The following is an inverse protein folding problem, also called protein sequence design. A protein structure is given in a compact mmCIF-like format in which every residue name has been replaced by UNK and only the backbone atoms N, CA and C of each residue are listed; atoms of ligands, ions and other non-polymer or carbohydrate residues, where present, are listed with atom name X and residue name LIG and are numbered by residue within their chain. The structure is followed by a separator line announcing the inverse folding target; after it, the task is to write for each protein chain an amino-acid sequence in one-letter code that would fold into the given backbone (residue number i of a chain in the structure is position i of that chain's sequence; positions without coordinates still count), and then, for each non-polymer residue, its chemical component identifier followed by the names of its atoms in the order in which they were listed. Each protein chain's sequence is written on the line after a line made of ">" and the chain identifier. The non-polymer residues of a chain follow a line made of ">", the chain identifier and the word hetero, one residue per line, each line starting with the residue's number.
data_IF_533178295899
#
_entry.id   IF_533178295899
#
_cell.length_a   1.000
_cell.length_b   1.000
_cell.length_c   1.000
_cell.angle_alpha   90.00
_cell.angle_beta   90.00
_cell.angle_gamma   90.00
#
_symmetry.space_group_name_H-M   'P 1'
#
loop_
_entity.id
_entity.type
_entity.pdbx_description
1 polymer ?
#
# COMPACT_ATOMS: atom_id res chain seq x y z
N UNK A 1 25.53 6.65 0.30
CA UNK A 1 25.29 5.66 -0.32
C UNK A 1 24.87 5.05 1.16
N UNK A 2 23.44 4.40 1.04
CA UNK A 2 22.76 3.83 2.07
C UNK A 2 22.97 2.50 2.26
N UNK A 3 23.42 1.95 3.26
CA UNK A 3 23.69 0.78 3.53
C UNK A 3 22.84 -0.22 3.30
N UNK A 4 22.28 -1.07 2.25
CA UNK A 4 21.30 -2.21 2.11
C UNK A 4 21.08 -3.13 3.62
N UNK A 5 20.30 -3.50 4.37
CA UNK A 5 19.80 -4.49 4.78
C UNK A 5 20.56 -5.61 4.39
N UNK A 6 21.60 -5.90 5.33
CA UNK A 6 22.27 -7.43 4.77
C UNK A 6 20.85 -8.23 4.62
N UNK A 7 21.12 -9.09 3.09
CA UNK A 7 20.46 -10.22 2.55
C UNK A 7 18.91 -9.91 2.73
N UNK A 8 18.51 -8.91 2.11
CA UNK A 8 17.52 -9.00 1.11
C UNK A 8 18.20 -9.22 0.02
N UNK A 9 17.76 -10.59 -0.75
CA UNK A 9 18.38 -10.10 -1.95
C UNK A 9 17.84 -8.81 -3.02
N UNK A 10 18.62 -8.43 -3.99
CA UNK A 10 18.08 -7.44 -4.54
C UNK A 10 16.08 -7.50 -5.81
N UNK A 11 16.11 -8.80 -5.58
CA UNK A 11 14.93 -9.30 -6.35
C UNK A 11 13.28 -9.30 -5.77
N UNK A 12 13.58 -9.24 -4.20
CA UNK A 12 12.30 -9.31 -3.39
C UNK A 12 11.24 -8.24 -2.98
N UNK A 13 10.14 -8.38 -3.17
CA UNK A 13 9.46 -8.05 -3.14
C UNK A 13 8.27 -7.75 -1.59
N UNK A 14 8.90 -6.92 -0.88
CA UNK A 14 8.68 -7.44 0.48
C UNK A 14 7.38 -7.20 1.41
N UNK A 15 6.88 -5.67 0.79
CA UNK A 15 5.36 -5.57 1.00
C UNK A 15 4.86 -4.80 0.29
N UNK A 16 3.76 -3.99 0.47
CA UNK A 16 3.37 -2.88 -0.46
C UNK A 16 3.72 -2.20 -0.81
N UNK A 17 3.87 -2.22 -2.00
CA UNK A 17 4.47 -1.20 -2.84
C UNK A 17 6.19 -0.83 -2.62
N UNK A 18 6.36 -1.98 -2.78
CA UNK A 18 7.99 -2.07 -2.58
C UNK A 18 8.78 -2.21 -1.30
N UNK A 19 9.83 -2.91 -1.44
CA UNK A 19 10.79 -2.48 -0.37
C UNK A 19 10.93 -1.77 0.65
N UNK A 20 10.54 -0.28 0.11
CA UNK A 20 10.45 1.00 1.10
C UNK A 20 8.88 1.27 0.84
N UNK A 21 8.08 0.71 0.43
CA UNK A 21 6.57 1.16 0.42
C UNK A 21 6.23 2.55 -0.43
N UNK A 22 7.34 2.79 -1.41
CA UNK A 22 7.24 4.07 -2.18
C UNK A 22 6.65 3.77 -3.28
N UNK A 23 5.94 2.64 -3.67
CA UNK A 23 5.65 2.25 -4.87
C UNK A 23 6.96 2.61 -6.51
N UNK A 24 8.39 2.69 -6.15
CA UNK A 24 9.46 2.62 -6.97
C UNK A 24 9.99 1.10 -7.00
N UNK A 25 9.99 0.66 -7.65
CA UNK A 25 11.14 -0.68 -8.10
C UNK A 25 12.62 0.01 -8.67
N UNK A 26 13.40 -0.94 -8.57
CA UNK A 26 14.98 -0.93 -9.17
C UNK A 26 15.04 -1.87 -10.32
N UNK A 27 13.97 -2.83 -10.57
CA UNK A 27 14.12 -3.49 -11.83
C UNK A 27 13.90 -3.23 -12.78
N UNK A 28 14.61 -3.98 -13.86
CA UNK A 28 14.91 -3.17 -15.48
C UNK A 28 14.22 -4.77 -16.15
N UNK A 29 14.61 -4.75 -17.42
CA UNK A 29 13.90 -5.65 -18.31
C UNK A 29 12.47 -6.15 -17.65
N UNK A 30 11.66 -5.85 -17.52
CA UNK A 30 10.19 -5.70 -17.44
C UNK A 30 9.40 -5.92 -18.40
N UNK A 31 8.50 -6.74 -18.54
CA UNK A 31 7.67 -6.75 -19.60
C UNK A 31 6.85 -5.92 -19.71
N UNK A 32 6.68 -4.72 -21.01
CA UNK A 32 6.14 -3.57 -21.42
C UNK A 32 5.12 -3.81 -21.89
N UNK A 33 4.38 -5.36 -22.92
CA UNK A 33 3.56 -5.86 -23.48
C UNK A 33 2.94 -7.32 -22.70
N UNK A 34 2.04 -7.03 -22.46
CA UNK A 34 1.11 -8.63 -22.36
C UNK A 34 -0.13 -8.40 -22.50
N UNK A 35 -1.02 -9.37 -23.09
CA UNK A 35 -2.08 -9.73 -22.61
C UNK A 35 -2.82 -11.06 -21.95
N UNK A 36 -4.03 -11.31 -21.91
CA UNK A 36 -4.57 -12.61 -21.67
C UNK A 36 -3.72 -14.15 -22.21
N UNK A 37 -2.97 -13.94 -23.28
CA UNK A 37 -2.12 -14.64 -23.70
C UNK A 37 -0.68 -14.50 -24.17
N UNK A 38 -0.40 -13.69 -24.45
CA UNK A 38 1.13 -12.62 -24.70
C UNK A 38 1.98 -12.28 -22.90
N UNK A 39 3.11 -12.85 -22.97
CA UNK A 39 4.33 -12.75 -22.23
C UNK A 39 3.25 -13.06 -20.44
N UNK A 40 2.50 -14.09 -20.40
CA UNK A 40 2.17 -15.11 -19.07
C UNK A 40 2.71 -16.12 -19.24
N UNK A 41 3.42 -16.01 -17.69
CA UNK A 41 4.31 -17.57 -17.70
C UNK A 41 3.53 -18.13 -16.75
N UNK A 42 2.61 -17.94 -15.87
CA UNK A 42 1.46 -18.95 -15.55
C UNK A 42 -0.02 -17.83 -14.94
N UNK A 43 -0.90 -18.56 -14.60
CA UNK A 43 -2.15 -17.82 -13.97
C UNK A 43 -2.72 -18.92 -12.92
N UNK A 44 -3.30 -18.53 -11.89
CA UNK A 44 -3.71 -19.48 -10.90
C UNK A 44 -5.16 -19.04 -10.71
N UNK A 45 -6.10 -19.71 -10.57
CA UNK A 45 -7.69 -19.22 -10.48
C UNK A 45 -8.00 -18.90 -8.99
N UNK A 46 -8.52 -18.14 -8.45
CA UNK A 46 -8.55 -17.61 -7.03
C UNK A 46 -10.13 -17.83 -6.65
N UNK A 47 -10.41 -18.24 -5.90
CA UNK A 47 -11.79 -18.89 -4.98
C UNK A 47 -12.91 -17.16 -4.50
N UNK A 48 -12.00 -16.63 -4.50
CA UNK A 48 -12.66 -15.20 -4.29
C UNK A 48 -12.13 -14.30 -4.40
N UNK A 49 -12.34 -13.26 -4.14
CA UNK A 49 -12.46 -11.62 -4.43
C UNK A 49 -11.66 -11.13 -3.54
N UNK A 50 -10.69 -9.81 -3.67
CA UNK A 50 -9.34 -9.45 -2.90
C UNK A 50 -8.69 -8.61 -3.64
N UNK A 51 -8.38 -7.60 -2.45
CA UNK A 51 -7.69 -6.49 -2.68
C UNK A 51 -6.43 -6.45 -2.47
N UNK A 52 -5.63 -7.46 -1.94
CA UNK A 52 -4.37 -8.03 -1.49
C UNK A 52 -3.42 -7.85 -2.39
N UNK A 53 -2.47 -7.16 -2.43
CA UNK A 53 -1.35 -6.90 -3.32
C UNK A 53 -0.47 -8.10 -2.89
N UNK A 54 0.13 -9.04 -3.86
CA UNK A 54 1.08 -9.71 -4.00
C UNK A 54 2.68 -9.37 -3.54
N UNK A 55 3.45 -10.34 -2.65
CA UNK A 55 4.64 -10.14 -1.86
C UNK A 55 5.59 -10.99 -2.41
N UNK A 56 6.56 -10.88 -2.96
CA UNK A 56 7.74 -11.86 -3.38
C UNK A 56 9.24 -11.96 -2.19
N UNK A 57 8.85 -12.90 -1.84
CA UNK A 57 10.37 -13.49 -1.22
C UNK A 57 10.87 -14.78 -1.49
N UNK A 58 12.36 -14.52 -2.61
CA UNK A 58 12.84 -15.66 -2.98
C UNK A 58 12.02 -16.13 -3.75
N UNK A 59 12.04 -17.74 -3.62
CA UNK A 59 10.85 -18.50 -4.82
C UNK A 59 9.50 -18.22 -4.92
N UNK A 60 8.79 -17.70 -3.92
CA UNK A 60 7.45 -17.72 -3.45
C UNK A 60 6.96 -16.34 -3.70
N UNK A 61 5.60 -16.63 -3.99
CA UNK A 61 4.70 -15.46 -3.76
C UNK A 61 3.54 -15.92 -2.99
N UNK A 62 2.94 -14.32 -2.03
CA UNK A 62 2.53 -14.53 -1.42
C UNK A 62 1.09 -13.69 -1.31
N UNK A 63 -0.42 -14.05 -1.25
CA UNK A 63 -0.97 -12.96 -0.90
C UNK A 63 -1.86 -13.60 -0.02
N UNK A 64 -2.78 -12.36 1.13
CA UNK A 64 -4.13 -12.75 1.97
C UNK A 64 -5.10 -13.13 1.31
N UNK A 65 -6.21 -14.05 1.49
CA UNK A 65 -7.04 -13.91 0.79
C UNK A 65 -8.41 -14.92 1.77
N UNK A 66 -9.41 -14.46 0.94
CA UNK A 66 -10.72 -15.43 1.76
C UNK A 66 -11.76 -16.04 0.61
N UNK A 67 -11.85 -17.16 1.02
CA UNK A 67 -12.77 -18.17 -0.25
C UNK A 67 -13.92 -17.82 -0.37
N UNK A 68 -14.48 -17.46 -1.18
CA UNK A 68 -16.26 -17.19 -1.23
C UNK A 68 -17.24 -17.77 -0.69
N UNK A 69 -17.95 -17.34 0.62
CA UNK A 69 -18.93 -17.84 1.28
C UNK A 69 -18.33 -18.64 2.53
N UNK A 70 -16.73 -18.62 2.65
CA UNK A 70 -15.63 -18.91 3.76
C UNK A 70 -15.77 -18.08 5.02
N UNK A 71 -15.69 -18.93 5.90
CA UNK A 71 -14.79 -18.63 7.46
C UNK A 71 -14.01 -18.44 7.08
N UNK A 72 -12.91 -18.64 6.67
CA UNK A 72 -11.67 -19.10 6.51
C UNK A 72 -10.69 -17.40 6.01
N UNK A 73 -9.70 -17.07 6.79
CA UNK A 73 -8.72 -16.07 6.26
C UNK A 73 -7.33 -16.63 6.36
N UNK A 74 -6.40 -16.59 4.92
CA UNK A 74 -5.37 -17.38 4.29
C UNK A 74 -4.66 -16.47 3.85
N UNK A 75 -3.49 -16.83 4.22
CA UNK A 75 -2.55 -16.72 3.56
C UNK A 75 -1.65 -17.69 2.79
N UNK A 76 -1.65 -17.45 1.15
CA UNK A 76 -1.40 -18.31 0.29
C UNK A 76 -0.02 -18.38 -0.60
N UNK A 77 0.57 -19.26 -0.43
CA UNK A 77 2.17 -19.26 -0.74
C UNK A 77 2.08 -20.14 -2.13
N UNK A 78 2.64 -19.37 -2.87
CA UNK A 78 2.88 -19.87 -4.40
C UNK A 78 4.57 -20.26 -4.30
N UNK A 79 4.40 -21.32 -5.70
CA UNK A 79 5.51 -21.26 -6.15
C UNK A 79 6.05 -19.94 -7.49
N UNK A 80 6.78 -19.65 -6.94
CA UNK A 80 6.95 -18.55 -8.46
C UNK A 80 7.24 -18.91 -9.26
N UNK A 81 7.79 -20.22 -9.53
CA UNK A 81 8.17 -20.52 -11.46
C UNK A 81 6.99 -21.14 -11.96
N UNK A 82 6.11 -21.39 -11.37
CA UNK A 82 4.94 -22.41 -12.00
C UNK A 82 3.77 -21.85 -11.53
N UNK A 83 3.49 -21.38 -10.37
CA UNK A 83 2.30 -20.58 -9.41
C UNK A 83 1.86 -21.88 -8.88
N UNK A 84 2.21 -23.16 -8.64
CA UNK A 84 1.99 -24.18 -7.92
C UNK A 84 1.49 -23.74 -6.32
N UNK A 85 0.28 -23.69 -6.25
CA UNK A 85 0.29 -23.41 -4.68
C UNK A 85 0.52 -24.55 -3.68
N UNK A 86 1.83 -23.95 -2.57
CA UNK A 86 2.56 -24.44 -2.20
C UNK A 86 1.84 -24.86 -0.44
N UNK A 87 1.43 -24.14 0.08
CA UNK A 87 0.52 -24.13 1.25
C UNK A 87 -0.50 -23.27 1.42
N UNK A 88 -1.32 -23.14 2.18
CA UNK A 88 -2.40 -22.56 2.67
C UNK A 88 -2.58 -22.21 4.45
N UNK A 89 -2.29 -21.13 4.94
CA UNK A 89 -1.97 -21.20 6.16
C UNK A 89 -3.30 -19.83 6.86
N UNK A 90 -3.59 -20.11 8.13
CA UNK A 90 -4.30 -18.35 8.51
C UNK A 90 -5.40 -19.21 9.45
N UNK A 91 -6.46 -18.29 9.86
CA UNK A 91 -7.91 -18.44 11.15
C UNK A 91 -9.23 -19.04 10.06
N UNK A 92 -9.49 -19.32 10.90
CA UNK A 92 -11.13 -19.53 11.11
C UNK A 92 -11.83 -18.26 11.54
N UNK A 93 -12.52 -17.44 11.18
CA UNK A 93 -13.20 -16.29 11.72
C UNK A 93 -14.68 -16.04 11.57
N UNK A 94 -15.59 -16.91 12.20
CA UNK A 94 -16.91 -17.41 12.18
C UNK A 94 -17.97 -16.31 13.01
N UNK A 95 -17.31 -15.15 13.01
CA UNK A 95 -18.10 -13.88 13.68
C UNK A 95 -18.60 -12.87 12.08
N UNK A 96 -19.47 -12.18 11.87
CA UNK A 96 -20.03 -11.60 11.06
C UNK A 96 -18.71 -9.97 10.64
N UNK A 97 -17.52 -9.97 10.08
CA UNK A 97 -17.02 -8.57 10.04
C UNK A 97 -17.83 -8.21 8.85
N UNK A 98 -17.78 -6.53 9.44
CA UNK A 98 -18.10 -5.60 8.12
C UNK A 98 -16.97 -5.62 6.98
N UNK A 99 -18.04 -5.56 5.82
CA UNK A 99 -16.90 -4.93 4.82
C UNK A 99 -18.30 -4.45 3.59
N UNK A 100 -17.33 -3.93 2.87
CA UNK A 100 -18.19 -3.03 1.34
C UNK A 100 -18.09 -3.83 0.60
N UNK A 101 -18.76 -3.76 -0.54
CA UNK A 101 -18.72 -4.80 -1.63
C UNK A 101 -17.51 -4.64 -3.00
N UNK A 102 -16.65 -3.24 -2.37
CA UNK A 102 -15.32 -2.56 -3.10
C UNK A 102 -14.23 -3.09 -2.41
N UNK A 103 -14.51 -3.42 -1.27
CA UNK A 103 -13.64 -3.65 -0.29
C UNK A 103 -13.55 -5.06 0.43
N UNK A 104 -13.55 -6.40 -0.59
CA UNK A 104 -13.95 -7.82 0.21
C UNK A 104 -12.43 -7.57 1.09
N UNK A 105 -13.23 -8.76 1.73
CA UNK A 105 -11.77 -9.23 3.33
C UNK A 105 -10.62 -10.22 2.88
N UNK A 106 -9.93 -9.66 3.95
CA UNK A 106 -8.38 -9.96 3.19
C UNK A 106 -7.96 -8.69 2.19
N UNK A 107 -8.37 -7.57 2.47
CA UNK A 107 -7.90 -6.60 1.64
C UNK A 107 -6.72 -6.19 2.05
N UNK A 108 -5.84 -6.13 3.19
CA UNK A 108 -4.30 -6.25 3.87
C UNK A 108 -3.37 -7.04 3.16
N UNK A 109 -2.25 -6.44 2.31
CA UNK A 109 -1.15 -7.44 1.43
C UNK A 109 -0.40 -7.67 2.92
N UNK A 110 0.71 -9.04 2.79
CA UNK A 110 1.40 -9.02 3.76
C UNK A 110 2.88 -8.08 3.76
N UNK A 111 3.31 -8.68 4.14
CA UNK A 111 4.65 -8.38 4.76
C UNK A 111 5.83 -8.94 5.39
N UNK A 112 6.96 -9.05 4.71
CA UNK A 112 8.40 -9.81 4.88
C UNK A 112 9.25 -9.72 5.34
N UNK A 113 9.96 -10.07 6.02
CA UNK A 113 11.61 -9.42 6.59
C UNK A 113 12.37 -10.54 5.54
N UNK A 114 12.00 -11.46 4.94
CA UNK A 114 13.06 -12.62 4.39
C UNK A 114 12.76 -13.76 4.32
N UNK A 115 12.15 -14.00 5.95
CA UNK A 115 12.52 -14.74 6.82
C UNK A 115 11.11 -15.49 7.30
N UNK A 116 10.41 -14.44 7.22
CA UNK A 116 8.88 -14.48 8.17
C UNK A 116 7.68 -14.12 7.18
N UNK A 117 6.63 -13.95 7.05
CA UNK A 117 5.53 -13.60 6.75
C UNK A 117 4.65 -13.27 7.61
N UNK A 118 4.34 -11.63 7.64
CA UNK A 118 3.20 -11.75 8.66
C UNK A 118 1.94 -11.25 7.90
N UNK A 119 0.80 -11.57 8.41
CA UNK A 119 -0.35 -10.87 7.89
C UNK A 119 -1.84 -10.52 8.56
N UNK A 120 -2.44 -9.56 8.12
CA UNK A 120 -3.33 -8.88 9.24
C UNK A 120 -4.53 -9.12 8.26
N UNK A 121 -5.33 -10.07 8.98
CA UNK A 121 -6.69 -10.69 8.93
C UNK A 121 -7.66 -9.59 9.13
N UNK A 122 -7.88 -8.18 9.71
CA UNK A 122 -8.71 -7.35 10.38
C UNK A 122 -9.45 -8.13 11.35
N UNK A 123 -10.32 -8.29 11.91
CA UNK A 123 -11.16 -8.87 12.90
C UNK A 123 -10.43 -10.36 13.41
N UNK A 124 -10.20 -11.01 12.48
CA UNK A 124 -9.15 -12.27 12.56
C UNK A 124 -7.56 -12.54 13.47
N UNK A 125 -7.02 -11.23 13.52
CA UNK A 125 -6.17 -10.58 13.50
C UNK A 125 -4.75 -10.83 13.47
N UNK A 126 -3.68 -10.59 13.85
CA UNK A 126 -2.19 -10.25 12.85
C UNK A 126 -1.49 -11.71 13.17
N UNK A 127 -1.01 -12.31 12.30
CA UNK A 127 -0.28 -13.63 12.23
C UNK A 127 0.92 -13.26 11.79
N UNK A 128 1.41 -14.18 12.04
CA UNK A 128 3.53 -14.88 11.72
C UNK A 128 3.52 -15.73 11.35
N UNK A 129 4.02 -16.50 9.99
CA UNK A 129 4.23 -17.75 9.23
C UNK A 129 5.78 -17.67 9.32
N UNK A 130 6.79 -18.80 9.62
CA UNK A 130 7.66 -18.85 8.59
C UNK A 130 6.97 -18.96 6.84
N UNK A 131 8.30 -19.20 6.33
CA UNK A 131 8.35 -19.49 4.77
C UNK A 131 7.90 -20.75 4.49
N UNK A 132 7.89 -21.59 4.83
CA UNK A 132 7.02 -23.33 5.37
C UNK A 132 5.49 -23.30 5.65
N UNK A 133 4.64 -21.95 6.58
CA UNK A 133 3.92 -21.94 6.34
C UNK A 133 3.56 -22.14 8.13
N UNK A 134 4.94 -22.65 9.17
CA UNK A 134 4.70 -22.84 10.49
C UNK A 134 4.66 -21.67 11.17
N UNK A 135 3.07 -21.25 11.42
CA UNK A 135 2.86 -20.21 12.52
C UNK A 135 3.87 -20.15 13.67
N UNK A 136 4.13 -18.77 13.56
CA UNK A 136 5.44 -18.62 14.70
C UNK A 136 4.43 -17.50 16.02
N UNK A 137 3.25 -16.90 15.68
CA UNK A 137 2.60 -16.45 16.26
C UNK A 137 1.24 -15.85 15.71
N UNK A 138 0.19 -15.39 17.18
CA UNK A 138 -0.57 -14.53 16.32
C UNK A 138 -0.86 -13.50 17.48
N UNK A 139 -1.53 -12.70 17.40
CA UNK A 139 -2.24 -11.55 18.27
C UNK A 139 -3.22 -10.98 17.71
N UNK A 140 -4.43 -11.08 18.67
CA UNK A 140 -5.59 -10.60 18.75
C UNK A 140 -6.17 -9.11 18.90
N UNK A 141 -6.28 -8.29 17.94
CA UNK A 141 -5.74 -7.19 17.04
C UNK A 141 -7.52 -6.68 17.36
N UNK A 142 -8.14 -6.83 17.86
CA UNK A 142 -9.33 -6.46 17.75
C UNK A 142 -10.42 -6.02 16.79
N UNK A 143 -11.78 -6.24 16.89
CA UNK A 143 -12.60 -6.38 16.21
C UNK A 143 -13.06 -4.83 15.18
N UNK A 144 -12.68 -5.32 13.36
CA UNK A 144 -12.90 -4.13 12.93
C UNK A 144 -14.72 -3.83 12.81
N UNK A 145 -14.95 -2.48 12.53
CA UNK A 145 -15.93 -2.06 12.84
C UNK A 145 -16.64 -1.26 11.65
N UNK A 146 -15.71 -0.52 10.86
CA UNK A 146 -16.15 0.78 10.02
C UNK A 146 -17.25 -0.10 8.34
N UNK A 147 -18.42 0.71 8.05
CA UNK A 147 -19.09 0.16 7.17
C UNK A 147 -17.61 0.19 5.90
N UNK A 148 -16.89 0.37 5.83
CA UNK A 148 -15.89 0.10 4.61
C UNK A 148 -15.02 -0.57 4.65
N UNK A 149 -15.29 -1.91 5.73
CA UNK A 149 -13.78 -2.43 6.48
C UNK A 149 -12.22 -1.43 6.66
N UNK A 150 -11.45 -2.67 6.13
CA UNK A 150 -9.84 -2.27 6.60
C UNK A 150 -9.21 -1.80 5.18
N UNK A 151 -7.81 -1.25 5.11
CA UNK A 151 -7.61 -1.38 3.66
C UNK A 151 -5.77 -1.14 4.28
N UNK A 152 -5.40 -0.94 5.52
CA UNK A 152 -3.96 -0.77 5.51
C UNK A 152 -3.33 -2.13 5.87
N UNK A 153 -2.06 -2.30 5.39
CA UNK A 153 -1.43 -3.65 5.61
C UNK A 153 -0.26 -2.91 6.30
N UNK A 154 0.17 -3.87 7.39
CA UNK A 154 1.57 -4.05 8.37
C UNK A 154 2.75 -3.68 7.36
N UNK A 155 3.61 -3.11 7.68
CA UNK A 155 5.06 -2.72 7.73
C UNK A 155 5.83 -3.11 8.36
N UNK A 156 7.01 -3.52 8.16
CA UNK A 156 8.26 -4.09 8.90
C UNK A 156 9.74 -2.44 9.02
N UNK A 157 9.92 -2.75 10.68
CA UNK A 157 10.98 -2.07 10.92
C UNK A 157 11.56 -2.42 11.91
N UNK A 158 12.74 -2.64 11.65
CA UNK A 158 13.87 -3.56 12.61
C UNK A 158 13.11 -4.97 12.67
N UNK A 159 13.47 -4.95 13.94
CA UNK A 159 12.67 -6.38 14.73
C UNK A 159 10.87 -5.68 15.01
N UNK A 160 10.61 -4.95 14.86
CA UNK A 160 9.12 -4.36 14.90
C UNK A 160 8.09 -4.47 13.42
N UNK A 161 6.87 -5.23 13.99
CA UNK A 161 5.26 -4.84 13.29
C UNK A 161 4.99 -3.64 13.53
N UNK A 162 4.64 -2.54 12.05
CA UNK A 162 4.08 -1.82 12.63
C UNK A 162 2.78 -1.99 11.89
N UNK A 163 1.73 -1.53 12.64
CA UNK A 163 0.08 -1.89 12.01
C UNK A 163 -0.54 -0.26 12.51
N UNK A 164 -1.06 -0.03 11.46
CA UNK A 164 -2.73 0.77 11.56
C UNK A 164 -3.98 0.68 11.62
N UNK A 165 -4.08 -0.03 12.62
CA UNK A 165 -5.18 -1.20 12.91
C UNK A 165 -6.54 0.38 12.79
N UNK A 166 -7.33 -0.01 11.81
CA UNK A 166 -8.71 0.91 11.42
C UNK A 166 -9.37 0.79 10.12
N UNK A 167 -10.01 1.83 9.82
CA UNK A 167 -10.20 3.18 10.87
C UNK A 167 -11.45 2.35 11.68
N UNK A 168 -12.40 3.50 12.38
CA UNK A 168 -13.17 2.99 13.32
C UNK A 168 -13.24 3.35 14.86
N UNK A 169 -14.21 3.50 15.42
CA UNK A 169 -13.66 3.48 17.04
C UNK A 169 -13.14 3.25 17.61
N UNK A 170 -12.61 2.20 17.79
CA UNK A 170 -11.34 1.32 18.28
C UNK A 170 -10.10 1.60 17.23
N UNK A 171 -10.11 2.15 16.47
CA UNK A 171 -8.34 2.56 15.83
C UNK A 171 -7.57 2.83 17.16
N UNK A 172 -6.33 1.90 16.26
CA UNK A 172 -5.01 2.60 16.88
C UNK A 172 -3.90 2.25 16.31
N UNK A 173 -2.56 2.90 16.33
CA UNK A 173 -1.45 2.16 15.88
C UNK A 173 -0.58 1.59 16.82
N UNK A 174 -0.02 0.34 16.46
CA UNK A 174 1.12 -0.70 17.14
C UNK A 174 1.99 -0.49 16.70
N UNK A 175 2.87 -1.14 17.96
CA UNK A 175 4.23 -1.86 17.45
C UNK A 175 4.01 -3.32 17.72
N UNK A 176 4.37 -4.51 16.90
CA UNK A 176 4.28 -5.67 17.61
C UNK A 176 6.01 -6.25 17.50
N UNK A 177 6.32 -7.10 18.38
CA UNK A 177 7.51 -7.25 18.04
C UNK A 177 7.81 -8.82 16.99
N UNK A 178 8.44 -8.78 16.00
CA UNK A 178 8.87 -9.99 15.29
C UNK A 178 9.13 -11.10 15.81
N UNK A 179 9.72 -11.37 16.73
CA UNK A 179 10.17 -12.14 17.64
C UNK A 179 8.91 -13.24 18.12
N UNK A 180 7.42 -12.85 18.75
CA UNK A 180 7.09 -13.16 19.27
C UNK A 180 5.40 -12.48 19.26
N UNK A 181 5.66 -11.13 18.67
CA UNK A 181 3.98 -11.02 17.87
C UNK A 181 3.63 -9.69 20.11
N UNK A 182 4.87 -9.89 20.67
CA UNK A 182 4.42 -9.14 21.96
C UNK A 182 4.05 -7.51 21.90
N UNK A 183 3.03 -7.07 22.12
CA UNK A 183 2.80 -5.28 21.76
C UNK A 183 4.02 -4.44 22.56
N UNK A 184 4.64 -3.88 21.80
CA UNK A 184 5.88 -2.99 22.35
C UNK A 184 5.26 -1.50 22.64
N UNK A 185 4.22 -1.01 21.60
CA UNK A 185 3.80 0.19 22.44
C UNK A 185 2.56 0.39 21.16
N UNK A 186 1.64 0.72 21.80
CA UNK A 186 0.44 1.76 21.68
C UNK A 186 0.39 2.73 21.16
N UNK A 187 -0.59 3.40 20.28
CA UNK A 187 -1.14 4.30 19.93
C UNK A 187 -2.73 5.10 19.56
N UNK A 188 -3.35 5.38 20.17
CA UNK A 188 -4.47 6.28 19.78
C UNK A 188 -4.42 7.69 19.27
N UNK A 189 -5.69 8.21 18.72
CA UNK A 189 -5.64 9.37 17.55
C UNK A 189 -6.85 9.77 18.87
N UNK A 190 -7.59 10.25 19.48
CA UNK A 190 -8.75 10.32 20.26
C UNK A 190 -9.30 11.69 19.88
N UNK A 191 -8.31 12.88 19.38
CA UNK A 191 -8.52 14.76 19.57
C UNK A 191 -8.66 14.63 18.03
N UNK A 192 -8.49 13.57 17.17
CA UNK A 192 -8.18 13.57 15.55
C UNK A 192 -9.98 14.22 15.19
N UNK A 193 -10.88 13.92 15.79
CA UNK A 193 -12.36 13.58 15.53
C UNK A 193 -13.51 14.15 16.28
N UNK A 194 -14.45 14.95 15.95
CA UNK A 194 -15.27 15.13 16.59
C UNK A 194 -16.50 14.18 17.20
N UNK A 195 -16.66 14.16 18.23
CA UNK A 195 -17.58 13.17 18.65
C UNK A 195 -18.41 12.60 18.00
N UNK A 196 -18.99 13.74 17.09
CA UNK A 196 -19.89 13.29 15.85
C UNK A 196 -19.62 12.28 14.57
N UNK A 197 -18.49 11.91 14.37
CA UNK A 197 -17.48 11.42 13.60
C UNK A 197 -16.41 10.28 14.09
N UNK A 198 -17.27 9.72 15.39
CA UNK A 198 -15.91 8.78 15.79
C UNK A 198 -16.05 7.58 14.77
N UNK A 199 -16.94 7.21 13.73
CA UNK A 199 -16.72 6.21 13.17
C UNK A 199 -15.48 6.23 11.79
N UNK A 200 -14.49 7.97 11.79
CA UNK A 200 -13.68 8.02 11.14
C UNK A 200 -12.41 8.40 11.55
N UNK A 201 -12.71 7.38 13.11
CA UNK A 201 -11.19 7.70 13.54
C UNK A 201 -10.00 6.66 12.90
N UNK A 202 -8.82 7.04 12.93
CA UNK A 202 -8.01 6.09 12.33
C UNK A 202 -8.01 6.49 10.61
N UNK A 203 -7.32 5.13 9.70
CA UNK A 203 -7.42 5.80 8.40
C UNK A 203 -7.00 4.70 7.82
N UNK A 204 -7.09 4.14 6.57
CA UNK A 204 -7.14 3.33 6.16
C UNK A 204 -5.64 2.86 4.69
N UNK A 205 -4.89 4.19 5.37
CA UNK A 205 -3.78 4.46 4.92
C UNK A 205 -2.53 3.15 5.75
N UNK A 206 -1.56 2.95 4.63
CA UNK A 206 -0.28 2.20 5.16
C UNK A 206 1.04 2.99 5.66
N UNK A 207 1.24 3.01 6.93
CA UNK A 207 1.94 3.82 6.94
C UNK A 207 3.18 3.68 6.41
N UNK A 208 4.30 4.84 6.27
CA UNK A 208 5.71 4.91 5.24
C UNK A 208 6.59 4.76 6.22
N UNK A 209 7.96 4.53 6.22
CA UNK A 209 8.98 4.54 6.63
C UNK A 209 9.51 6.35 6.20
N UNK A 210 10.32 7.02 6.62
CA UNK A 210 10.74 8.02 5.91
C UNK A 210 12.50 7.91 6.73
N UNK A 211 13.29 7.85 5.43
CA UNK A 211 14.85 8.46 6.17
C UNK A 211 15.39 9.46 5.90
N UNK A 212 16.06 10.51 6.94
CA UNK A 212 17.07 11.62 6.49
C UNK A 212 17.76 11.13 7.60
N UNK A 213 18.87 11.12 6.83
CA UNK A 213 20.42 10.75 7.59
C UNK A 213 20.15 10.19 8.47
N UNK A 214 20.39 10.46 9.37
CA UNK A 214 20.28 8.86 10.77
C UNK A 214 19.53 8.83 11.68
N UNK A 215 17.94 9.84 11.05
CA UNK A 215 16.82 9.33 11.46
C UNK A 215 15.63 8.82 10.93
N UNK A 216 15.20 7.92 11.44
CA UNK A 216 13.78 7.11 10.74
C UNK A 216 12.55 7.61 11.71
N UNK A 217 11.47 7.77 10.61
CA UNK A 217 10.04 8.45 10.98
C UNK A 217 9.09 7.47 10.70
N UNK A 218 8.19 7.16 11.35
CA UNK A 218 7.19 6.48 10.82
C UNK A 218 6.17 7.73 10.81
N UNK A 219 5.72 7.95 8.91
CA UNK A 219 4.55 8.29 8.36
C UNK A 219 3.26 7.96 8.91
N UNK A 220 2.57 9.09 9.00
CA UNK A 220 0.59 8.48 9.50
C UNK A 220 0.20 9.77 8.86
N UNK A 221 -0.89 8.74 7.74
CA UNK A 221 -2.01 9.96 6.65
C UNK A 221 -2.96 9.49 8.17
N UNK A 222 -3.39 10.14 8.98
CA UNK A 222 -4.44 10.47 9.66
C UNK A 222 -5.77 11.10 9.53
N UNK A 223 -6.59 11.65 9.89
CA UNK A 223 -7.80 12.48 10.17
C UNK A 223 -6.96 14.07 10.70
N UNK A 224 -7.40 14.66 10.17
CA UNK A 224 -6.93 16.08 10.31
C UNK A 224 -5.43 16.42 10.13
N UNK A 225 -4.62 15.43 9.95
CA UNK A 225 -3.83 16.13 10.14
C UNK A 225 -2.06 14.62 9.83
N UNK A 226 -1.21 14.75 9.22
CA UNK A 226 -0.05 14.26 8.67
C UNK A 226 0.51 13.93 10.31
N UNK A 227 0.99 12.98 10.66
CA UNK A 227 1.82 12.41 11.97
C UNK A 227 2.82 11.92 11.94
N UNK A 228 4.15 11.77 12.20
CA UNK A 228 5.10 11.74 12.11
C UNK A 228 5.98 11.27 13.69
N UNK A 229 6.07 9.71 13.80
CA UNK A 229 5.78 9.23 15.17
C UNK A 229 7.64 8.51 14.86
N UNK A 230 8.42 8.51 16.53
CA UNK A 230 8.83 7.31 16.81
C UNK A 230 8.45 6.09 16.34
N UNK A 231 9.31 5.34 15.30
CA UNK A 231 8.86 3.60 15.17
C UNK A 231 9.15 2.99 16.20
N UNK A 232 10.27 3.34 17.24
CA UNK A 232 9.76 2.28 18.17
C UNK A 232 9.76 2.56 19.50
N UNK A 233 8.78 3.88 19.34
CA UNK A 233 8.22 4.21 20.52
C UNK A 233 7.23 4.39 20.47
N UNK A 234 6.49 4.87 19.65
CA UNK A 234 5.11 5.78 19.14
C UNK A 234 5.08 7.49 19.51
N UNK A 235 5.93 8.01 19.76
CA UNK A 235 5.98 9.00 20.43
C UNK A 235 6.65 10.24 19.09
N UNK A 236 5.31 11.64 19.70
CA UNK A 236 5.65 12.29 18.57
C UNK A 236 7.05 12.91 18.22
N UNK A 237 7.19 13.00 16.47
CA UNK A 237 8.18 13.97 16.14
C UNK A 237 7.84 15.40 15.69
N UNK A 238 7.03 15.43 14.99
CA UNK A 238 6.34 16.58 14.40
C UNK A 238 4.86 16.45 13.74
N UNK A 239 4.08 16.84 13.82
CA UNK A 239 2.40 16.80 13.13
C UNK A 239 2.62 18.13 12.01
N UNK A 240 1.66 18.20 11.06
CA UNK A 240 1.20 18.89 9.85
C UNK A 240 -0.33 18.76 9.52
N UNK A 241 -1.38 19.70 9.87
CA UNK A 241 -2.21 20.24 9.74
C UNK A 241 -3.03 20.15 8.76
N UNK A 242 -4.09 20.64 8.31
CA UNK A 242 -4.54 20.43 6.52
C UNK A 242 -5.42 19.56 6.12
N UNK A 243 -5.45 18.48 6.66
CA UNK A 243 -6.21 17.28 6.05
C UNK A 243 -7.63 17.38 6.51
N UNK A 244 -8.20 16.31 5.76
CA UNK A 244 -9.95 15.80 6.18
C UNK A 244 -10.09 14.31 7.04
N UNK A 245 -11.32 14.34 7.26
CA UNK A 245 -11.17 12.81 7.72
C UNK A 245 -11.03 11.68 7.31
N UNK A 246 -11.36 11.52 5.98
CA UNK A 246 -10.90 10.44 4.97
C UNK A 246 -9.65 10.51 4.55
N UNK A 247 -9.07 9.17 4.81
CA UNK A 247 -7.36 9.36 4.77
C UNK A 247 -7.57 7.47 4.21
N UNK A 248 -7.09 7.59 3.00
CA UNK A 248 -6.93 5.98 2.36
C UNK A 248 -5.50 5.93 1.59
N UNK A 249 -4.96 6.92 0.92
CA UNK A 249 -3.59 6.83 0.49
C UNK A 249 -2.60 6.83 1.64
N UNK A 250 -1.43 6.39 1.24
CA UNK A 250 -0.17 6.43 1.85
C UNK A 250 0.46 7.82 2.04
N UNK A 251 1.62 8.29 2.77
CA UNK A 251 2.29 9.02 2.56
C UNK A 251 3.35 9.43 1.48
N UNK A 252 3.73 10.21 0.76
CA UNK A 252 4.68 10.11 -0.45
C UNK A 252 5.14 11.15 0.10
N UNK A 253 7.12 10.21 -0.71
CA UNK A 253 7.97 10.94 0.18
C UNK A 253 8.83 12.19 -0.91
N UNK A 254 9.17 12.62 -1.29
CA UNK A 254 9.90 13.48 -2.30
C UNK A 254 11.03 14.18 -1.57
N UNK A 255 12.28 13.78 -1.39
CA UNK A 255 13.85 14.08 -1.06
C UNK A 255 13.02 14.52 1.13
N UNK A 256 12.79 15.50 1.35
CA UNK A 256 12.65 16.23 2.59
C UNK A 256 11.51 16.61 2.58
N UNK A 257 10.50 16.58 1.42
CA UNK A 257 8.92 17.17 1.80
C UNK A 257 8.42 15.56 1.65
N UNK A 258 7.82 15.82 2.45
CA UNK A 258 5.89 14.75 2.58
C UNK A 258 4.78 15.48 2.10
N UNK A 259 4.26 14.50 1.08
CA UNK A 259 2.70 14.82 0.90
C UNK A 259 1.89 13.74 1.58
N UNK A 260 0.66 14.16 1.43
CA UNK A 260 -0.19 13.73 2.46
C UNK A 260 -1.76 14.22 1.39
N UNK A 261 -2.37 13.33 1.24
CA UNK A 261 -3.88 13.56 0.39
C UNK A 261 -4.99 12.53 0.99
N UNK A 262 -5.71 13.65 1.18
CA UNK A 262 -7.44 13.21 2.04
C UNK A 262 -8.39 12.80 0.48
N UNK A 263 -9.19 11.76 0.69
CA UNK A 263 -9.73 11.17 -0.42
C UNK A 263 -11.14 12.07 -0.81
N UNK A 264 -12.30 11.86 -1.96
CA UNK A 264 -12.93 12.61 -2.12
C UNK A 264 -12.95 13.76 -2.43
N UNK A 265 -11.93 14.38 -3.75
CA UNK A 265 -11.62 15.53 -3.40
C UNK A 265 -11.31 16.69 -2.24
N UNK A 266 -10.89 15.83 -1.38
CA UNK A 266 -10.42 16.64 0.22
C UNK A 266 -9.18 17.53 -0.55
N UNK A 267 -8.86 17.92 0.94
CA UNK A 267 -7.62 18.54 1.07
C UNK A 267 -5.91 17.92 0.67
N UNK A 268 -4.83 18.25 0.51
CA UNK A 268 -3.80 17.63 0.23
C UNK A 268 -2.52 18.79 0.90
N UNK A 269 -1.60 18.37 1.66
CA UNK A 269 -0.58 19.32 2.12
C UNK A 269 0.44 18.37 1.40
N UNK A 270 1.46 19.64 1.32
CA UNK A 270 2.85 19.06 1.80
C UNK A 270 3.51 19.51 2.62
N UNK A 271 4.44 19.00 3.18
CA UNK A 271 5.28 19.49 4.52
C UNK A 271 6.93 19.12 4.82
N UNK A 272 7.76 20.30 5.07
CA UNK A 272 9.21 19.74 4.77
C UNK A 272 9.36 19.42 6.17
N UNK A 273 10.03 18.06 6.17
CA UNK A 273 9.95 17.04 7.24
C UNK A 273 10.92 17.57 8.19
N UNK A 274 11.68 18.85 8.76
CA UNK A 274 12.22 19.44 9.36
C UNK A 274 11.50 20.31 10.61
N UNK A 275 12.68 19.95 11.48
CA UNK A 275 12.08 20.50 12.88
C UNK A 275 10.93 19.25 14.24
N UNK A 276 10.46 19.81 15.10
CA UNK A 276 9.37 18.94 16.20
C UNK A 276 8.15 19.92 16.29
N UNK A 277 7.51 19.26 17.02
CA UNK A 277 5.97 19.88 17.03
C UNK A 277 4.97 19.83 16.44
N UNK A 278 3.88 20.99 16.02
CA UNK A 278 3.72 21.15 14.91
C UNK A 278 3.98 22.16 14.18
N UNK A 279 4.02 21.77 12.75
CA UNK A 279 4.98 22.19 11.72
C UNK A 279 3.77 22.62 10.78
N UNK A 280 2.57 23.28 10.84
CA UNK A 280 1.58 23.47 10.42
C UNK A 280 1.88 24.75 9.67
N UNK A 281 2.07 25.74 10.73
CA UNK A 281 2.74 27.48 10.11
C UNK A 281 3.52 27.74 9.61
N UNK A 282 4.45 26.62 9.93
CA UNK A 282 6.18 26.91 9.77
C UNK A 282 6.81 26.24 8.67
N UNK A 283 6.26 24.90 8.52
CA UNK A 283 6.92 24.12 7.03
C UNK A 283 5.85 23.21 6.34
N UNK A 284 4.84 23.85 6.43
CA UNK A 284 4.17 23.24 5.43
C UNK A 284 3.84 24.12 4.16
N UNK A 285 4.53 23.43 2.99
CA UNK A 285 5.14 23.74 1.24
C UNK A 285 3.65 24.33 1.19
N UNK A 286 2.94 23.57 1.04
CA UNK A 286 1.48 24.41 0.36
C UNK A 286 0.28 23.34 0.87
N UNK A 287 -1.02 23.90 0.59
CA UNK A 287 -2.23 23.52 1.27
C UNK A 287 -2.62 23.86 -0.33
N UNK A 288 -3.57 22.54 -1.16
CA UNK A 288 -4.18 22.40 -1.90
C UNK A 288 -5.92 21.99 -0.87
N UNK A 289 -6.39 23.30 -0.93
CA UNK A 289 -7.54 23.01 0.39
C UNK A 289 -8.78 21.51 0.07
N UNK A 290 -8.74 21.76 -1.61
CA UNK A 290 -9.98 20.69 -2.24
C UNK A 290 -9.25 20.34 -3.05
N UNK A 291 -10.19 19.71 -3.80
CA UNK A 291 -9.86 19.10 -5.49
C UNK A 291 -8.59 17.89 -5.55
N UNK A 292 -7.88 17.28 -4.65
CA UNK A 292 -6.92 16.49 -4.78
C UNK A 292 -7.17 15.57 -5.67
N UNK A 293 -6.67 14.66 -6.69
CA UNK A 293 -6.88 13.67 -7.26
C UNK A 293 -6.93 12.28 -6.83
N UNK A 294 -6.21 12.03 -5.74
CA UNK A 294 -6.55 10.60 -5.10
C UNK A 294 -7.64 10.61 -4.55
N UNK A 295 -8.30 9.29 -4.31
CA UNK A 295 -9.39 8.59 -4.19
C UNK A 295 -8.77 7.35 -3.04
N UNK A 296 -8.71 6.04 -3.84
CA UNK A 296 -7.80 5.05 -2.75
C UNK A 296 -6.66 4.74 -3.42
N UNK A 297 -6.33 4.49 -4.58
CA UNK A 297 -5.15 4.73 -5.05
C UNK A 297 -3.82 5.39 -4.49
N UNK A 298 -2.73 5.04 -4.09
CA UNK A 298 -1.62 6.42 -3.67
C UNK A 298 -1.31 6.82 -5.28
N UNK A 299 -0.13 8.25 -5.67
CA UNK A 299 0.32 8.30 -6.61
C UNK A 299 1.93 7.37 -6.52
N UNK A 300 3.24 7.62 -6.97
CA UNK A 300 4.11 7.81 -6.77
C UNK A 300 5.25 8.83 -7.46
N UNK A 301 6.21 9.06 -6.66
CA UNK A 301 7.28 10.19 -6.67
C UNK A 301 8.52 9.54 -7.49
N UNK A 302 8.66 10.57 -8.77
CA UNK A 302 9.93 10.12 -9.30
C UNK A 302 10.20 11.67 -9.55
N UNK A 303 11.81 11.50 -9.50
CA UNK A 303 12.31 13.37 -8.80
C UNK A 303 11.36 14.02 -7.79
N UNK A 304 11.54 15.00 -8.17
CA UNK A 304 10.06 16.59 -7.90
C UNK A 304 8.74 16.00 -8.27
N UNK A 305 8.77 15.16 -8.83
CA UNK A 305 7.45 15.03 -9.41
C UNK A 305 6.22 13.46 -8.65
N UNK A 306 5.00 14.04 -8.51
CA UNK A 306 4.29 13.41 -8.03
C UNK A 306 3.08 12.65 -9.36
N UNK A 307 2.82 11.80 -9.59
CA UNK A 307 2.55 11.08 -10.81
C UNK A 307 1.06 9.92 -9.89
N UNK A 308 0.36 10.18 -10.39
CA UNK A 308 -1.12 9.92 -10.03
C UNK A 308 -2.23 9.40 -11.02
N UNK A 309 -2.91 8.61 -10.75
CA UNK A 309 -4.73 8.20 -11.71
C UNK A 309 -5.21 8.22 -10.49
N UNK A 310 -6.45 8.93 -10.16
CA UNK A 310 -7.26 8.96 -9.76
C UNK A 310 -8.41 7.76 -10.29
N UNK A 311 -9.74 7.64 -9.03
CA UNK A 311 -10.94 6.60 -10.06
C UNK A 311 -11.41 7.71 -11.08
N UNK A 312 -12.01 8.79 -11.33
CA UNK A 312 -12.53 8.79 -12.74
C UNK A 312 -11.68 8.99 -13.82
N UNK A 313 -10.75 8.49 -13.68
CA UNK A 313 -9.88 8.26 -14.85
C UNK A 313 -8.75 10.03 -15.13
N UNK A 314 -8.44 10.50 -14.48
CA UNK A 314 -7.93 11.58 -14.69
C UNK A 314 -6.60 11.42 -14.18
N UNK A 315 -5.05 11.49 -14.52
CA UNK A 315 -4.05 11.09 -14.45
C UNK A 315 -3.45 12.69 -14.06
N UNK A 316 -2.76 13.07 -13.21
CA UNK A 316 -2.01 14.40 -12.91
C UNK A 316 -0.77 14.13 -12.69
N UNK A 317 0.30 15.34 -12.84
CA UNK A 317 1.37 15.33 -12.23
C UNK A 317 1.37 16.54 -11.77
N UNK A 318 2.34 16.98 -10.35
CA UNK A 318 2.28 17.91 -9.31
C UNK A 318 3.76 18.28 -9.02
N UNK A 319 4.15 19.28 -9.38
CA UNK A 319 5.67 19.58 -8.88
C UNK A 319 5.35 19.61 -7.31
N UNK A 320 6.39 18.71 -6.47
CA UNK A 320 6.09 18.63 -5.08
C UNK A 320 6.81 19.66 -4.35
N UNK A 321 7.60 20.49 -5.16
CA UNK A 321 8.60 21.40 -4.14
C UNK A 321 7.37 22.93 -4.02
N UNK A 322 6.16 22.78 -5.32
CA UNK A 322 5.65 23.98 -5.49
C UNK A 322 4.40 23.98 -5.28
N UNK A 323 3.36 22.70 -5.42
CA UNK A 323 2.49 22.12 -5.71
C UNK A 323 1.72 22.40 -6.62
N UNK A 324 2.32 23.15 -7.87
CA UNK A 324 2.09 23.26 -8.95
C UNK A 324 1.47 21.78 -9.58
N UNK A 325 0.20 22.13 -10.76
CA UNK A 325 -0.49 20.73 -11.14
C UNK A 325 0.45 21.34 -12.89
N UNK A 326 1.87 20.71 -13.06
CA UNK A 326 2.45 20.94 -14.27
C UNK A 326 1.02 20.04 -15.27
N UNK A 327 0.36 18.99 -15.51
CA UNK A 327 -0.57 17.97 -16.15
C UNK A 327 -1.52 18.28 -15.37
N UNK A 328 -2.63 17.90 -15.93
CA UNK A 328 -4.39 17.25 -15.93
C UNK A 328 -4.58 16.81 -16.91
N UNK A 329 -4.60 15.01 -17.22
CA UNK A 329 -5.22 14.63 -18.47
C UNK A 329 -6.36 13.93 -18.28
N UNK A 330 -7.26 13.01 -19.01
CA UNK A 330 -8.41 12.42 -19.26
C UNK A 330 -7.88 11.40 -19.58
N UNK A 331 -7.95 9.94 -19.30
CA UNK A 331 -7.72 8.58 -19.65
C UNK A 331 -8.71 8.04 -19.60
N UNK A 332 -9.25 7.80 -20.69
CA UNK A 332 -10.50 7.22 -21.28
C UNK A 332 -11.16 5.81 -20.66
N UNK A 333 -11.97 5.05 -19.43
CA UNK A 333 -11.78 4.18 -19.32
C UNK A 333 -10.84 3.81 -18.02
N UNK A 334 -9.96 4.86 -17.85
CA UNK A 334 -8.71 4.31 -16.76
C UNK A 334 -9.46 4.89 -14.84
N UNK A 335 -10.33 4.41 -14.57
CA UNK A 335 -10.73 4.18 -13.37
C UNK A 335 -9.62 3.45 -12.75
N UNK A 336 -9.20 3.68 -11.44
CA UNK A 336 -8.16 3.13 -10.62
C UNK A 336 -8.39 3.40 -8.84
N UNK A 337 -8.18 2.12 -8.25
CA UNK A 337 -8.11 2.02 -6.97
C UNK A 337 -6.80 1.12 -6.38
N UNK A 338 -6.12 0.70 -7.75
CA UNK A 338 -4.87 0.42 -7.47
C UNK A 338 -3.20 1.69 -7.43
N UNK A 339 -2.84 1.63 -6.77
CA UNK A 339 -1.52 2.18 -6.41
C UNK A 339 -0.80 2.89 -7.63
N UNK A 340 -0.34 3.44 -8.37
CA UNK A 340 0.86 4.04 -8.98
C UNK A 340 2.43 3.84 -9.00
N UNK A 341 2.66 3.03 -10.02
CA UNK A 341 4.53 2.35 -9.12
C UNK A 341 5.22 2.63 -10.71
N UNK A 342 6.32 3.48 -10.01
CA UNK A 342 7.01 3.61 -11.17
C UNK A 342 8.21 2.41 -11.23
N UNK A 343 8.69 1.93 -12.55
CA UNK A 343 9.49 0.45 -12.93
C UNK A 343 10.08 0.98 -14.33
N UNK A 344 11.44 0.71 -14.19
CA UNK A 344 12.29 0.15 -15.70
C UNK A 344 12.24 1.48 -16.31
N UNK A 345 12.44 2.88 -15.32
CA UNK A 345 11.67 4.14 -16.32
C UNK A 345 10.58 4.38 -16.90
N UNK A 346 9.20 4.01 -16.81
CA UNK A 346 7.73 4.60 -16.71
C UNK A 346 7.68 4.27 -15.58
N UNK A 347 5.86 4.54 -15.78
CA UNK A 347 4.93 4.67 -14.46
C UNK A 347 3.94 3.14 -14.77
N UNK A 348 3.54 2.66 -14.13
CA UNK A 348 2.44 1.31 -14.42
C UNK A 348 1.33 1.65 -13.25
N UNK A 349 -0.21 1.23 -13.76
CA UNK A 349 -1.29 1.50 -12.90
C UNK A 349 -2.14 0.60 -13.26
N UNK A 350 -2.58 -0.41 -12.74
CA UNK A 350 -4.06 -1.00 -12.75
C UNK A 350 -5.30 -0.48 -12.64
N UNK A 351 -6.24 -0.69 -13.85
CA UNK A 351 -7.31 0.03 -14.06
C UNK A 351 -8.08 -1.18 -13.39
N UNK A 352 -9.59 -0.74 -12.63
CA UNK A 352 -10.77 -1.45 -11.77
C UNK A 352 -11.20 -2.28 -13.09
N UNK A 353 -11.00 -2.11 -14.08
CA UNK A 353 -11.18 -3.07 -15.47
C UNK A 353 -10.41 -3.90 -15.98
N UNK A 354 -9.35 -4.17 -15.57
CA UNK A 354 -8.21 -4.82 -16.04
C UNK A 354 -7.12 -4.31 -16.76
N UNK A 355 -7.04 -3.57 -17.02
CA UNK A 355 -6.27 -2.81 -18.09
C UNK A 355 -4.87 -2.27 -17.28
N UNK A 356 -3.74 -2.58 -17.50
CA UNK A 356 -2.64 -1.80 -17.22
C UNK A 356 -1.89 -0.49 -18.06
N UNK A 357 -2.03 0.53 -17.38
CA UNK A 357 -1.45 1.61 -18.10
C UNK A 357 -0.13 1.71 -17.82
N UNK A 358 0.63 1.86 -19.59
CA UNK A 358 2.26 2.35 -18.70
C UNK A 358 1.86 3.94 -19.67
N UNK A 359 2.67 4.47 -18.90
CA UNK A 359 2.60 6.30 -18.97
C UNK A 359 4.45 6.34 -18.60
N UNK A 360 4.91 7.33 -19.66
CA UNK A 360 6.45 7.74 -19.49
C UNK A 360 6.34 9.06 -18.14
N UNK A 361 7.54 8.80 -17.19
CA UNK A 361 7.59 9.33 -16.34
C UNK A 361 8.10 11.43 -16.96
N UNK A 362 6.95 11.95 -17.53
CA UNK A 362 7.26 13.03 -18.02
C UNK A 362 6.53 14.17 -17.48
N UNK A 363 7.58 15.39 -16.77
CA UNK A 363 6.70 15.99 -15.76
C UNK A 363 5.96 17.60 -16.91
N UNK A 364 6.62 17.40 -18.22
CA UNK A 364 5.86 18.30 -19.27
C UNK A 364 4.16 17.73 -20.19
N UNK A 365 4.02 16.57 -20.00
CA UNK A 365 2.99 15.78 -20.57
C UNK A 365 2.61 14.62 -19.97
N UNK A 366 1.40 14.87 -20.10
CA UNK A 366 0.99 12.85 -19.96
C UNK A 366 1.57 12.15 -21.31
N UNK A 367 1.96 11.07 -21.00
CA UNK A 367 2.05 10.11 -22.38
C UNK A 367 2.19 9.67 -22.29
N UNK A 368 1.19 8.24 -22.61
CA UNK A 368 0.72 6.77 -22.69
C UNK A 368 1.77 6.50 -23.44
N UNK A 369 2.42 4.86 -23.16
CA UNK A 369 3.37 4.54 -24.00
C UNK A 369 2.72 2.99 -24.28
N UNK A 370 1.76 2.46 -23.24
CA UNK A 370 1.41 1.25 -23.52
C UNK A 370 -0.04 0.67 -23.01
N UNK A 371 -1.13 0.26 -23.27
CA UNK A 371 -2.02 -0.14 -22.60
C UNK A 371 -2.24 -1.86 -22.88
N UNK A 372 -2.20 -2.32 -21.14
CA UNK A 372 -1.92 -4.06 -21.67
C UNK A 372 -3.52 -4.66 -21.04
N UNK A 373 -4.16 -5.76 -21.39
CA UNK A 373 -5.24 -6.36 -20.89
C UNK A 373 -5.47 -7.32 -20.42
N UNK A 374 -5.66 -7.52 -18.86
CA UNK A 374 -6.16 -9.01 -18.70
C UNK A 374 -7.46 -8.90 -18.54
N UNK A 375 -8.53 -7.93 -18.97
CA UNK A 375 -9.78 -8.45 -18.68
C UNK A 375 -10.69 -8.56 -17.88
N UNK A 376 -10.00 -8.78 -16.64
CA UNK A 376 -10.35 -9.13 -15.02
C UNK A 376 -10.24 -7.90 -13.92
N UNK A 377 -11.24 -7.59 -13.28
CA UNK A 377 -11.44 -6.38 -12.24
C UNK A 377 -10.13 -6.64 -11.07
N UNK A 378 -9.35 -5.91 -11.21
CA UNK A 378 -8.37 -5.51 -10.36
C UNK A 378 -7.99 -4.03 -9.26
N UNK A 379 -8.02 -4.30 -7.99
CA UNK A 379 -7.59 -3.25 -7.08
C UNK A 379 -6.17 -3.28 -6.67
N UNK A 380 -5.85 -4.31 -7.09
CA UNK A 380 -4.47 -4.50 -6.36
C UNK A 380 -3.65 -3.98 -6.80
N UNK A 381 -2.70 -3.28 -6.11
CA UNK A 381 -0.83 -2.87 -7.17
C UNK A 381 -0.39 -4.08 -7.48
N UNK A 382 0.58 -3.75 -8.50
CA UNK A 382 1.72 -4.63 -8.83
C UNK A 382 2.53 -5.35 -7.65
N UNK A 383 3.19 -6.32 -8.14
CA UNK A 383 4.97 -6.52 -7.84
C UNK A 383 5.74 -6.93 -8.68
N UNK A 384 6.82 -5.96 -8.47
CA UNK A 384 7.71 -6.33 -9.49
C UNK A 384 8.93 -7.48 -8.78
N UNK A 385 9.81 -8.47 -9.68
CA UNK A 385 11.10 -8.95 -8.79
C UNK A 385 11.24 -9.76 -10.40
N UNK A 386 12.93 -9.77 -10.28
CA UNK A 386 13.91 -10.63 -11.11
C UNK A 386 12.93 -10.21 -12.63
N UNK A 387 12.82 -8.89 -13.04
CA UNK A 387 12.19 -8.97 -13.84
C UNK A 387 10.15 -9.66 -14.44
N UNK A 388 9.80 -10.11 -13.26
CA UNK A 388 8.74 -10.28 -13.55
C UNK A 388 7.68 -9.53 -12.78
N UNK A 389 6.41 -9.55 -13.78
CA UNK A 389 5.82 -8.96 -12.85
C UNK A 389 3.72 -9.59 -12.19
N UNK A 390 3.86 -9.26 -10.85
CA UNK A 390 2.81 -10.30 -10.58
C UNK A 390 1.56 -9.11 -9.95
N UNK A 391 0.71 -9.69 -10.86
CA UNK A 391 -1.10 -8.89 -10.68
C UNK A 391 -1.99 -9.51 -10.12
N UNK A 392 -2.68 -9.67 -9.43
CA UNK A 392 -4.12 -10.33 -8.88
C UNK A 392 -4.90 -9.55 -9.40
N UNK A 393 -5.71 -10.38 -9.98
CA UNK A 393 -7.43 -9.74 -10.48
C UNK A 393 -8.34 -10.77 -9.22
N UNK A 394 -9.80 -9.79 -9.43
CA UNK A 394 -10.17 -10.81 -8.18
C UNK A 394 -10.66 -12.41 -8.82
N UNK A 395 -10.16 -12.81 -9.71
CA UNK A 395 -10.29 -13.75 -10.16
C UNK A 395 -8.93 -14.57 -10.81
N UNK A 396 -7.60 -14.54 -10.58
CA UNK A 396 -6.59 -14.86 -10.64
C UNK A 396 -5.85 -14.01 -10.04
N UNK A 397 -4.30 -14.74 -10.15
CA UNK A 397 -2.84 -14.29 -9.97
C UNK A 397 -1.91 -14.70 -11.19
N UNK A 398 -1.51 -13.60 -11.27
CA UNK A 398 -0.56 -13.82 -12.93
C UNK A 398 1.27 -13.14 -12.12
N UNK A 399 1.46 -14.45 -13.05
CA UNK A 399 2.97 -13.86 -12.88
C UNK A 399 3.12 -13.70 -14.90
N UNK A 400 3.61 -12.15 -14.77
CA UNK A 400 4.40 -11.94 -16.04
C UNK A 400 5.38 -11.81 -16.37
N UNK A 401 5.93 -12.22 -17.62
CA UNK A 401 7.15 -11.83 -17.89
C UNK A 401 7.46 -12.35 -19.54
N UNK A 402 8.80 -11.46 -20.26
CA UNK A 402 8.94 -11.65 -21.24
C UNK A 402 9.32 -13.22 -21.73
N UNK A 403 8.23 -13.38 -23.21
CA UNK A 403 8.88 -15.00 -23.40
C UNK A 403 10.31 -15.09 -24.25
N UNK A 404 10.36 -15.60 -23.51
CA UNK A 404 11.92 -16.24 -24.35
C UNK A 404 12.52 -16.69 -25.75
#
# INVERSE_FOLDING_TARGET
>A
MIPASPDAAADDWLQWRGPLGTGISEETGVPQKWSQTENIRWKVKLDGEGNSSPIVVDSKVFITHAPTGSAQRELRCYDRSDGTLLWTKGAEYSEKEITHQTNPLCASSPVSDGERIVAWFGSAGLYCFDLNGEQRWKVETGKVDHIWGYGSSPIIYQNLVLLNFGPGVNSYVAAFSMKDGAEVWRRTFPEQVSSKHEEYRGSWSTPVMMRQGNSETLLLSMPDRLWAVSPLTGEDRWSCGGLSKLLYTSPLIAGDVVVSMAGYNGPAIAVRAEGTGDLTDTKRVWLHEKGNPQRVGSGVVVGEHLYILNEPGIAWCIHVPTGEITWKERLDGASSWSSMTAVDGHLQVNTMKGSTILLQANPTACQVIGINELGEMTRATPAYSNGQIFIRTYQHLYCIEESQ
#
